data_IF_774993518303
#
_entry.id   IF_774993518303
#
_cell.length_a   1.000
_cell.length_b   1.000
_cell.length_c   1.000
_cell.angle_alpha   90.00
_cell.angle_beta   90.00
_cell.angle_gamma   90.00
#
_symmetry.space_group_name_H-M   'P 1'
#
loop_
_entity.id
_entity.type
_entity.pdbx_description
1 polymer ?
#
# COMPACT_ATOMS: atom_id res chain seq x y z
N UNK A 1 -1.09 4.10 -23.74
CA UNK A 1 -1.68 4.86 -23.29
C UNK A 1 -1.37 5.26 -21.26
N UNK A 2 -1.69 6.69 -21.41
CA UNK A 2 -1.85 7.43 -19.74
C UNK A 2 -3.44 7.55 -19.17
N UNK A 3 -3.73 7.05 -18.44
CA UNK A 3 -4.82 6.68 -17.65
C UNK A 3 -4.76 7.30 -16.69
N UNK A 4 -5.59 8.10 -16.00
CA UNK A 4 -5.86 8.64 -14.87
C UNK A 4 -6.88 7.52 -13.62
N UNK A 5 -6.73 7.35 -12.77
CA UNK A 5 -7.41 6.46 -11.98
C UNK A 5 -8.11 7.77 -11.24
N UNK A 6 -9.54 7.15 -11.03
CA UNK A 6 -10.61 7.42 -10.10
C UNK A 6 -10.58 6.91 -9.06
N UNK A 7 -9.79 7.17 -7.89
CA UNK A 7 -9.59 6.78 -6.33
C UNK A 7 -11.06 6.77 -6.21
N UNK A 8 -10.99 5.65 -5.03
CA UNK A 8 -12.30 4.98 -4.24
C UNK A 8 -11.54 5.57 -2.59
N UNK A 9 -12.60 5.97 -2.12
CA UNK A 9 -12.63 6.53 -0.48
C UNK A 9 -13.02 5.39 0.44
N UNK A 10 -12.17 4.66 1.46
CA UNK A 10 -12.97 3.88 2.94
C UNK A 10 -12.85 4.69 3.72
N UNK A 11 -13.93 4.91 4.53
CA UNK A 11 -14.27 5.05 5.55
C UNK A 11 -13.89 4.11 7.01
N UNK A 12 -12.72 4.63 7.98
CA UNK A 12 -12.50 3.54 8.77
C UNK A 12 -12.67 4.17 10.26
N UNK A 13 -12.01 3.16 11.29
CA UNK A 13 -12.61 3.68 12.41
C UNK A 13 -11.46 4.68 13.56
N UNK A 14 -10.21 4.07 12.97
CA UNK A 14 -8.89 5.08 12.94
C UNK A 14 -8.63 6.23 11.89
N UNK A 15 -9.99 6.38 11.01
CA UNK A 15 -9.86 7.64 9.78
C UNK A 15 -9.43 9.01 10.19
N UNK A 16 -9.05 9.53 9.11
CA UNK A 16 -8.66 11.59 9.72
C UNK A 16 -9.29 12.33 9.47
N UNK A 17 -10.24 13.29 10.48
CA UNK A 17 -11.03 14.16 10.34
C UNK A 17 -11.05 15.02 9.34
N UNK A 18 -9.40 15.52 9.30
CA UNK A 18 -9.01 16.73 8.92
C UNK A 18 -8.83 16.27 7.39
N UNK A 19 -8.31 15.51 6.71
CA UNK A 19 -8.30 14.74 5.71
C UNK A 19 -9.34 14.35 4.76
N UNK A 20 -10.31 13.75 5.88
CA UNK A 20 -12.05 13.26 5.32
C UNK A 20 -12.62 14.91 4.73
N UNK A 21 -12.14 15.99 5.49
CA UNK A 21 -12.99 17.33 4.66
C UNK A 21 -12.58 18.12 3.39
N UNK A 22 -11.45 16.79 2.50
CA UNK A 22 -10.77 17.48 1.19
C UNK A 22 -11.49 16.49 0.19
N UNK A 23 -12.04 15.32 0.94
CA UNK A 23 -13.60 14.99 0.14
C UNK A 23 -14.39 15.11 0.34
N UNK A 24 -14.76 15.68 1.10
CA UNK A 24 -16.25 16.75 2.18
C UNK A 24 -16.97 15.80 2.68
N UNK A 25 -16.36 14.67 3.05
CA UNK A 25 -16.53 14.21 4.61
C UNK A 25 -16.28 14.77 5.70
N UNK A 26 -17.78 14.96 6.02
CA UNK A 26 -17.78 15.96 7.46
C UNK A 26 -18.35 15.34 8.81
N UNK A 27 -18.71 13.78 8.57
CA UNK A 27 -19.10 12.75 10.00
C UNK A 27 -18.05 11.57 10.27
N UNK A 28 -18.32 11.07 11.32
CA UNK A 28 -17.62 9.67 10.92
C UNK A 28 -18.37 8.66 11.06
N UNK A 29 -18.33 7.30 10.45
CA UNK A 29 -16.59 7.51 10.67
C UNK A 29 -15.88 7.84 9.17
N UNK A 30 -14.79 8.57 9.77
CA UNK A 30 -13.72 9.20 8.86
C UNK A 30 -13.35 8.60 7.70
N UNK A 31 -12.61 9.08 6.43
CA UNK A 31 -11.39 8.44 5.39
C UNK A 31 -10.54 8.25 6.37
N UNK A 32 -10.10 6.81 6.27
CA UNK A 32 -8.70 6.48 6.66
C UNK A 32 -8.22 5.75 5.40
N UNK A 33 -8.63 4.93 4.38
CA UNK A 33 -7.87 4.92 2.85
C UNK A 33 -8.43 5.42 1.92
N UNK A 34 -7.74 5.87 1.02
CA UNK A 34 -8.18 6.27 -0.27
C UNK A 34 -7.31 5.65 -1.51
N UNK A 35 -7.78 4.10 -1.97
CA UNK A 35 -7.18 3.60 -2.74
C UNK A 35 -7.35 4.27 -4.29
N UNK A 36 -6.01 4.31 -4.45
CA UNK A 36 -5.24 5.56 -5.82
C UNK A 36 -5.25 5.19 -6.78
N UNK A 37 -4.89 3.42 -6.65
CA UNK A 37 -5.12 2.42 -7.86
C UNK A 37 -5.70 1.04 -7.27
N UNK A 38 -6.35 0.67 -7.77
CA UNK A 38 -7.05 -0.88 -7.36
C UNK A 38 -7.61 -1.74 -8.71
N UNK A 39 -7.43 -2.95 -8.17
CA UNK A 39 -7.51 -3.66 -9.31
C UNK A 39 -8.60 -5.20 -8.94
N UNK A 40 -8.76 -4.41 -6.81
CA UNK A 40 -9.60 -5.52 -6.30
C UNK A 40 -10.54 -5.34 -6.18
N UNK A 41 -11.24 -6.73 -6.21
CA UNK A 41 -13.01 -6.33 -5.73
C UNK A 41 -13.49 -5.65 -4.61
N UNK A 42 -13.10 -5.88 -3.73
CA UNK A 42 -13.44 -4.61 -2.76
C UNK A 42 -13.70 -3.44 -3.37
N UNK A 43 -13.23 -3.13 -3.68
CA UNK A 43 -12.53 -1.18 -4.04
C UNK A 43 -12.02 -1.54 -5.61
N UNK A 44 -12.44 -1.49 -6.54
CA UNK A 44 -12.01 -1.67 -7.93
C UNK A 44 -12.10 -0.01 -8.58
N UNK A 45 -10.97 0.40 -8.80
CA UNK A 45 -10.55 1.90 -9.27
C UNK A 45 -10.85 1.77 -10.64
N UNK A 46 -11.83 3.06 -11.28
CA UNK A 46 -12.00 3.07 -12.89
C UNK A 46 -10.52 3.85 -13.53
N UNK A 47 -10.01 3.58 -14.14
CA UNK A 47 -9.12 4.33 -15.64
C UNK A 47 -9.79 5.14 -16.70
N UNK A 48 -9.43 6.40 -16.88
CA UNK A 48 -9.63 7.06 -17.26
C UNK A 48 -8.45 7.84 -18.81
N UNK A 49 -8.84 7.94 -20.01
CA UNK A 49 -7.77 8.22 -21.11
C UNK A 49 -7.92 9.90 -20.99
N UNK A 50 -7.27 10.26 -21.77
CA UNK A 50 -7.52 11.78 -22.15
C UNK A 50 -8.08 12.22 -23.15
N UNK A 51 -9.10 11.30 -23.56
CA UNK A 51 -10.68 11.54 -24.49
C UNK A 51 -12.15 10.97 -23.34
N UNK A 52 -11.82 11.00 -21.80
CA UNK A 52 -12.96 10.46 -21.47
C UNK A 52 -13.41 8.86 -21.20
N UNK A 53 -12.93 8.11 -22.05
CA UNK A 53 -13.00 6.63 -22.05
C UNK A 53 -13.00 5.95 -20.57
N UNK A 54 -13.69 5.00 -20.52
CA UNK A 54 -13.55 4.63 -18.75
C UNK A 54 -12.96 3.18 -19.13
N UNK A 55 -11.90 2.47 -18.43
CA UNK A 55 -11.03 1.23 -18.47
C UNK A 55 -11.56 0.68 -17.24
N UNK A 56 -10.77 -0.69 -16.69
CA UNK A 56 -10.66 -1.26 -15.85
C UNK A 56 -9.49 -1.76 -15.35
N UNK A 57 -8.54 -1.55 -14.16
CA UNK A 57 -7.49 -1.92 -14.37
C UNK A 57 -7.00 -3.37 -14.73
N UNK A 58 -8.51 -4.43 -14.49
CA UNK A 58 -7.92 -6.05 -15.44
C UNK A 58 -7.53 -5.84 -16.54
N UNK A 59 -8.05 -4.85 -17.27
CA UNK A 59 -7.51 -4.66 -19.04
C UNK A 59 -6.01 -4.39 -19.49
N UNK A 60 -5.29 -4.07 -17.77
CA UNK A 60 -3.79 -3.37 -18.58
C UNK A 60 -2.84 -4.32 -17.50
N UNK A 61 -3.20 -5.79 -17.47
CA UNK A 61 -2.36 -6.73 -16.26
C UNK A 61 -1.01 -7.09 -17.10
N UNK A 62 -1.18 -7.47 -18.40
CA UNK A 62 -0.18 -8.02 -19.31
C UNK A 62 0.44 -6.81 -19.44
N UNK A 63 -0.51 -5.63 -20.30
CA UNK A 63 0.47 -3.93 -20.49
C UNK A 63 1.46 -3.92 -19.22
N UNK A 64 1.18 -3.99 -18.09
CA UNK A 64 1.93 -3.71 -16.73
C UNK A 64 2.78 -5.01 -15.97
N UNK A 65 2.52 -5.87 -16.47
CA UNK A 65 3.35 -7.53 -15.65
C UNK A 65 4.04 -7.98 -17.03
N UNK A 66 3.81 -7.99 -17.88
CA UNK A 66 3.94 -8.63 -19.53
C UNK A 66 3.45 -10.10 -19.19
N UNK A 67 2.59 -10.45 -18.45
CA UNK A 67 1.40 -11.51 -18.74
C UNK A 67 0.05 -11.73 -17.81
N UNK A 68 -0.97 -12.70 -18.08
CA UNK A 68 -2.28 -12.34 -17.78
C UNK A 68 -1.83 -12.68 -16.33
N UNK A 69 -2.65 -11.95 -15.53
CA UNK A 69 -2.82 -12.69 -14.06
C UNK A 69 -4.47 -12.48 -13.48
N UNK A 70 -4.71 -12.99 -12.37
CA UNK A 70 -6.03 -13.29 -11.58
C UNK A 70 -6.29 -11.81 -11.35
N UNK A 71 -5.76 -10.89 -10.95
CA UNK A 71 -5.81 -9.78 -11.02
C UNK A 71 -5.21 -8.72 -11.07
N UNK A 72 -5.47 -6.79 -11.08
CA UNK A 72 -4.04 -6.21 -11.13
C UNK A 72 -3.32 -6.31 -10.07
N UNK A 73 -2.25 -6.17 -10.03
CA UNK A 73 -1.24 -7.03 -9.06
C UNK A 73 -0.50 -6.47 -8.38
N UNK A 74 -1.25 -4.88 -8.29
CA UNK A 74 -1.07 -3.83 -7.09
C UNK A 74 -1.98 -3.35 -6.37
N UNK A 75 -1.80 -3.01 -5.30
CA UNK A 75 -2.90 -2.16 -5.19
C UNK A 75 -1.93 -0.98 -4.28
N UNK A 76 -2.28 0.46 -4.30
CA UNK A 76 -1.79 1.58 -4.19
C UNK A 76 -2.42 2.60 -3.32
N UNK A 77 -2.22 2.89 -1.80
CA UNK A 77 -3.07 3.96 -1.63
C UNK A 77 -2.57 5.03 -0.74
N UNK A 78 -3.59 5.79 -0.61
CA UNK A 78 -3.37 6.87 0.20
C UNK A 78 -4.02 6.32 1.45
N UNK A 79 -3.07 6.44 2.91
CA UNK A 79 -3.76 6.03 4.26
C UNK A 79 -3.43 7.27 4.99
N UNK A 80 -4.43 7.70 6.12
CA UNK A 80 -4.39 8.91 6.82
C UNK A 80 -4.93 8.18 8.11
N UNK A 81 -4.04 7.99 9.09
CA UNK A 81 -4.48 7.81 10.57
C UNK A 81 -4.88 9.07 11.66
N UNK A 82 -5.78 9.35 12.27
CA UNK A 82 -5.92 9.81 13.57
C UNK A 82 -5.38 9.12 14.94
N UNK A 83 -5.87 7.20 14.79
CA UNK A 83 -5.55 6.85 15.73
C UNK A 83 -4.81 5.61 15.15
N UNK A 84 -4.46 4.69 16.36
CA UNK A 84 -3.30 3.32 15.98
C UNK A 84 -4.39 2.45 14.92
N UNK A 85 -3.46 1.90 13.65
CA UNK A 85 -4.47 0.91 13.26
C UNK A 85 -4.17 -0.29 14.43
N UNK A 86 -4.98 -1.37 13.71
CA UNK A 86 -4.99 -2.59 14.66
C UNK A 86 -3.41 -3.22 14.40
N UNK A 87 -2.87 -3.56 15.54
CA UNK A 87 -2.05 -4.40 15.55
C UNK A 87 -2.02 -5.55 14.29
N UNK A 88 -1.50 -6.27 13.52
CA UNK A 88 -1.82 -6.55 12.66
C UNK A 88 -0.38 -7.85 11.73
N UNK A 89 -0.47 -8.41 11.52
CA UNK A 89 0.49 -9.59 10.68
C UNK A 89 -0.31 -10.00 9.38
N UNK A 90 -0.04 -9.84 8.42
CA UNK A 90 0.05 -10.03 6.98
C UNK A 90 0.39 -11.60 6.38
N UNK A 91 -0.29 -12.39 5.83
CA UNK A 91 -0.24 -14.10 5.07
C UNK A 91 1.25 -13.85 3.95
N UNK A 92 1.94 -14.88 3.40
CA UNK A 92 2.32 -14.43 2.11
C UNK A 92 2.17 -15.34 0.93
N UNK A 93 2.50 -15.50 0.10
CA UNK A 93 1.77 -15.86 -1.29
C UNK A 93 1.37 -17.51 -0.84
N UNK A 94 1.74 -17.96 -0.09
CA UNK A 94 1.89 -20.07 -0.48
C UNK A 94 0.39 -20.07 0.98
N UNK A 95 0.52 -18.99 2.13
CA UNK A 95 -0.24 -19.13 3.12
C UNK A 95 -1.44 -18.57 2.67
N UNK A 96 -2.12 -17.53 1.40
CA UNK A 96 -2.83 -16.66 1.34
C UNK A 96 -3.71 -17.67 0.41
N UNK A 97 -2.64 -18.42 -0.61
CA UNK A 97 -3.52 -19.62 -1.35
C UNK A 97 -4.02 -20.80 -0.43
N UNK A 98 -3.15 -21.03 0.18
CA UNK A 98 -3.14 -22.06 0.93
C UNK A 98 -5.30 -22.12 2.20
N UNK A 99 -5.23 -21.14 2.64
CA UNK A 99 -6.07 -20.58 4.10
C UNK A 99 -7.04 -19.72 3.61
N UNK A 100 -6.99 -18.94 2.73
CA UNK A 100 -7.74 -17.60 2.28
C UNK A 100 -8.10 -17.91 0.45
N UNK A 101 -7.54 -19.34 -0.29
CA UNK A 101 -7.95 -19.19 -1.39
C UNK A 101 -7.57 -18.13 -2.41
N UNK A 102 -6.70 -16.46 -1.97
CA UNK A 102 -5.96 -15.73 -2.66
C UNK A 102 -4.99 -15.73 -3.38
N UNK A 103 -5.04 -15.47 -4.64
CA UNK A 103 -3.36 -15.53 -5.40
C UNK A 103 -2.38 -15.29 -5.35
N UNK A 104 -1.93 -14.28 -3.74
CA UNK A 104 -1.04 -13.77 -3.31
C UNK A 104 -1.24 -13.60 -1.79
N UNK A 105 -0.17 -13.32 -1.00
CA UNK A 105 -0.33 -12.53 0.44
C UNK A 105 -0.16 -11.05 0.35
N UNK A 106 0.36 -10.64 1.11
CA UNK A 106 0.62 -8.82 1.16
C UNK A 106 1.50 -8.30 2.51
N UNK A 107 2.91 -8.00 1.07
CA UNK A 107 3.69 -7.70 1.54
C UNK A 107 3.32 -6.16 1.18
N UNK A 108 4.27 -4.92 1.58
CA UNK A 108 3.68 -3.59 1.62
C UNK A 108 5.13 -2.72 1.54
N UNK A 109 5.30 -1.87 1.61
CA UNK A 109 5.69 -0.57 1.27
C UNK A 109 5.31 0.87 1.94
N UNK A 110 5.54 1.48 3.06
CA UNK A 110 4.99 2.87 3.11
C UNK A 110 6.46 3.59 3.04
N UNK A 111 5.44 4.98 2.10
CA UNK A 111 6.58 6.25 1.83
C UNK A 111 5.81 7.08 2.30
N UNK A 112 6.94 7.90 3.67
CA UNK A 112 6.24 8.80 4.71
C UNK A 112 5.85 10.29 4.00
N UNK A 113 4.56 10.67 4.37
CA UNK A 113 4.41 11.81 3.35
C UNK A 113 4.64 12.99 4.62
N UNK A 114 4.71 12.25 6.13
CA UNK A 114 4.83 13.08 7.33
C UNK A 114 5.48 12.50 7.77
N UNK A 115 5.88 13.16 9.43
CA UNK A 115 6.51 12.28 10.29
C UNK A 115 5.57 11.55 10.77
N UNK A 116 5.71 9.62 10.86
CA UNK A 116 4.80 9.02 11.53
C UNK A 116 5.13 8.20 12.25
N UNK A 117 4.31 7.06 12.85
CA UNK A 117 5.20 6.01 13.84
C UNK A 117 4.40 4.68 13.53
N UNK A 118 5.54 3.89 13.33
CA UNK A 118 5.03 2.35 13.68
C UNK A 118 5.33 1.82 14.60
N UNK A 119 4.51 0.90 15.38
CA UNK A 119 4.80 -0.61 16.31
C UNK A 119 4.66 -1.40 15.40
N UNK A 120 6.37 -2.28 15.85
CA UNK A 120 6.54 -3.26 15.57
C UNK A 120 6.44 -4.46 16.39
N UNK A 121 6.99 -5.74 15.98
CA UNK A 121 7.54 -6.77 16.93
C UNK A 121 8.63 -7.59 15.96
N UNK A 122 9.69 -7.55 16.25
CA UNK A 122 10.67 -7.98 15.43
C UNK A 122 11.00 -9.96 15.62
N UNK A 123 11.07 -10.06 16.88
CA UNK A 123 10.82 -11.49 16.89
C UNK A 123 9.47 -12.22 17.07
N UNK A 124 9.30 -13.12 16.42
CA UNK A 124 8.46 -14.51 15.74
C UNK A 124 8.14 -14.86 17.52
N UNK A 125 9.10 -15.52 17.97
CA UNK A 125 9.00 -15.69 19.85
C UNK A 125 8.11 -15.06 20.33
N UNK A 126 8.51 -13.47 20.47
CA UNK A 126 7.43 -12.30 21.36
C UNK A 126 6.13 -12.03 20.74
N UNK A 127 6.20 -12.57 19.61
CA UNK A 127 4.98 -12.00 18.96
C UNK A 127 3.81 -13.35 20.02
N UNK A 128 4.15 -14.57 19.14
CA UNK A 128 3.62 -15.64 19.64
C UNK A 128 3.35 -16.08 21.32
N UNK A 129 4.25 -15.18 22.26
CA UNK A 129 4.23 -15.23 23.77
C UNK A 129 2.86 -14.00 24.00
N UNK A 130 3.07 -12.92 23.01
CA UNK A 130 1.95 -12.27 23.39
C UNK A 130 0.77 -12.23 23.00
N UNK A 131 0.47 -13.45 21.40
CA UNK A 131 -0.77 -14.25 21.11
C UNK A 131 -1.47 -14.91 22.62
N UNK A 132 -0.46 -15.77 23.19
CA UNK A 132 -0.87 -16.00 24.33
C UNK A 132 -1.35 -15.92 25.64
N UNK A 133 -0.83 -14.85 26.18
CA UNK A 133 -1.01 -14.10 27.00
C UNK A 133 -1.42 -12.58 27.21
N UNK A 134 -1.37 -12.13 25.75
CA UNK A 134 -2.43 -10.79 25.40
C UNK A 134 -1.89 -9.84 25.80
N UNK A 135 -0.25 -9.81 26.13
CA UNK A 135 0.53 -8.63 26.17
C UNK A 135 1.12 -8.05 25.56
N UNK A 136 0.12 -7.36 24.45
CA UNK A 136 0.75 -6.97 23.71
C UNK A 136 1.80 -5.75 23.53
N UNK A 137 1.07 -4.50 24.76
CA UNK A 137 1.97 -3.66 24.61
C UNK A 137 3.07 -3.54 25.77
N UNK A 138 3.53 -4.39 25.86
CA UNK A 138 5.03 -5.08 26.61
C UNK A 138 6.02 -5.23 25.64
N UNK A 139 5.74 -5.83 23.91
CA UNK A 139 6.60 -6.42 23.39
C UNK A 139 6.41 -5.55 21.75
N UNK A 140 5.59 -3.92 21.89
CA UNK A 140 5.52 -3.39 20.61
C UNK A 140 6.80 -2.51 21.07
N UNK A 141 7.38 -2.63 19.96
CA UNK A 141 8.49 -1.48 19.88
C UNK A 141 8.14 -0.36 18.91
N UNK A 142 7.90 1.13 19.70
CA UNK A 142 7.53 2.12 18.60
C UNK A 142 8.56 2.42 17.95
N UNK A 143 8.48 3.02 16.52
CA UNK A 143 10.03 3.73 15.69
C UNK A 143 9.07 4.81 15.21
N UNK A 144 9.78 5.99 15.24
CA UNK A 144 9.41 6.85 13.90
C UNK A 144 10.06 6.59 12.74
N UNK A 145 8.88 7.37 11.88
CA UNK A 145 9.12 7.30 10.38
C UNK A 145 9.47 8.77 9.87
N UNK A 146 10.57 9.28 9.48
CA UNK A 146 9.83 10.13 8.90
C UNK A 146 10.05 10.53 7.76
N UNK A 147 9.41 11.71 7.64
CA UNK A 147 9.19 12.32 6.46
C UNK A 147 9.77 12.00 5.09
N UNK A 148 9.49 11.68 3.83
CA UNK A 148 10.30 10.96 2.62
C UNK A 148 10.94 10.06 2.93
N UNK A 149 11.10 9.10 4.27
CA UNK A 149 11.54 7.70 4.46
C UNK A 149 10.67 6.64 3.63
N UNK A 150 10.99 5.56 3.81
CA UNK A 150 10.43 4.05 3.49
C UNK A 150 10.65 3.13 4.47
N UNK A 151 9.53 2.27 4.55
CA UNK A 151 9.63 1.22 5.25
C UNK A 151 8.77 -0.14 4.88
N UNK A 152 9.94 -0.95 4.11
CA UNK A 152 9.13 -2.30 3.70
C UNK A 152 8.67 -2.94 4.70
N UNK A 153 7.41 -3.96 4.79
CA UNK A 153 6.62 -4.55 5.23
C UNK A 153 6.66 -6.46 4.90
N UNK A 154 7.09 -6.23 4.64
CA UNK A 154 7.35 -8.04 4.36
C UNK A 154 6.13 -8.51 4.66
N UNK A 155 5.28 -9.73 4.18
CA UNK A 155 4.66 -10.82 4.68
C UNK A 155 5.01 -11.56 5.81
N UNK A 156 4.53 -11.21 6.77
CA UNK A 156 4.91 -12.07 8.42
C UNK A 156 5.62 -11.28 9.30
N UNK A 157 5.33 -9.66 9.42
CA UNK A 157 5.93 -9.18 9.84
C UNK A 157 4.51 -8.32 11.14
N UNK A 158 4.81 -8.26 12.24
CA UNK A 158 3.86 -8.00 12.73
C UNK A 158 4.12 -6.29 13.18
N UNK A 159 3.23 -5.72 12.88
CA UNK A 159 3.31 -3.80 12.71
C UNK A 159 1.52 -3.66 12.71
N UNK A 160 1.73 -2.25 13.50
CA UNK A 160 0.59 -1.32 13.36
C UNK A 160 1.55 -0.28 12.90
N UNK A 161 0.45 1.05 11.93
CA UNK A 161 0.66 2.59 11.75
C UNK A 161 0.31 3.34 13.24
N UNK A 162 0.93 4.02 13.22
CA UNK A 162 0.15 5.07 14.46
C UNK A 162 -0.39 6.27 14.03
N UNK A 163 -0.91 6.49 15.05
CA UNK A 163 -1.17 7.90 15.04
C UNK A 163 -1.53 9.36 13.91
N UNK A 164 -1.73 9.89 13.22
CA UNK A 164 -1.70 11.14 12.63
C UNK A 164 -0.75 11.11 11.89
N UNK A 165 -0.50 9.67 11.32
CA UNK A 165 0.65 9.30 9.79
C UNK A 165 -0.32 9.32 9.06
N UNK A 166 0.53 9.75 7.88
CA UNK A 166 0.28 10.14 6.45
C UNK A 166 1.25 9.41 5.46
N UNK A 167 0.28 8.86 4.60
CA UNK A 167 1.49 7.62 3.53
C UNK A 167 0.90 7.25 2.74
N UNK A 168 1.91 6.94 1.58
CA UNK A 168 1.50 6.54 0.60
C UNK A 168 1.77 4.31 0.65
N UNK A 169 0.88 3.82 0.62
CA UNK A 169 0.97 2.30 1.10
C UNK A 169 0.88 1.72 -0.82
N UNK A 170 2.36 0.57 -1.04
CA UNK A 170 2.20 -0.15 -1.97
C UNK A 170 2.03 -1.31 -1.80
N UNK A 171 1.56 -2.46 -1.88
CA UNK A 171 1.48 -3.66 -1.79
C UNK A 171 0.69 -4.63 -2.64
N UNK A 172 1.15 -5.54 -2.78
CA UNK A 172 0.26 -6.80 -3.44
C UNK A 172 -0.87 -6.38 -3.13
N UNK A 173 -2.06 -6.46 -4.66
CA UNK A 173 -3.56 -6.66 -4.44
C UNK A 173 -4.31 -7.70 -3.49
N UNK A 174 -4.31 -7.68 -2.40
CA UNK A 174 -4.44 -8.07 -1.50
C UNK A 174 -4.93 -7.67 -0.33
N UNK A 175 -6.41 -7.73 0.02
CA UNK A 175 -6.64 -7.10 1.70
C UNK A 175 -6.48 -7.89 2.59
N UNK A 176 -5.99 -9.12 2.43
CA UNK A 176 -5.68 -10.05 4.10
C UNK A 176 -5.42 -9.38 5.16
N UNK A 177 -5.75 -9.36 6.31
CA UNK A 177 -5.39 -9.13 7.13
C UNK A 177 -5.19 -9.73 8.42
N UNK A 178 -4.89 -10.26 9.22
CA UNK A 178 -4.75 -11.19 10.18
C UNK A 178 -4.61 -10.20 11.62
N UNK A 179 -5.69 -9.74 12.48
CA UNK A 179 -5.80 -8.61 13.57
C UNK A 179 -5.25 -9.42 14.50
N UNK A 180 -4.55 -9.13 15.27
CA UNK A 180 -3.56 -9.50 16.35
C UNK A 180 -3.77 -8.56 17.95
N UNK A 181 -4.10 -7.46 17.69
CA UNK A 181 -4.59 -6.85 18.61
C UNK A 181 -5.38 -5.16 18.11
N UNK A 182 -6.50 -4.85 18.64
CA UNK A 182 -6.69 -3.50 18.58
C UNK A 182 -7.47 -2.39 19.32
N UNK A 183 -6.30 -2.69 20.49
CA UNK A 183 -6.25 -1.18 21.31
C UNK A 183 -7.76 -1.44 22.10
N UNK A 184 -7.92 -2.45 22.51
CA UNK A 184 -9.44 -2.61 23.06
C UNK A 184 -10.86 -2.04 21.91
N UNK A 185 -11.04 -1.87 21.19
CA UNK A 185 -11.59 -1.29 20.15
C UNK A 185 -13.08 -2.72 19.68
N UNK A 186 -12.39 -4.02 20.61
CA UNK A 186 -13.38 -5.29 20.24
C UNK A 186 -13.46 -5.55 19.19
N UNK A 187 -13.12 -5.46 17.66
CA UNK A 187 -12.97 -5.77 16.43
C UNK A 187 -12.56 -7.60 16.68
N UNK A 188 -13.16 -7.91 16.09
CA UNK A 188 -12.28 -9.82 15.20
C UNK A 188 -10.58 -9.66 15.13
N UNK A 189 -10.49 -10.59 15.89
CA UNK A 189 -9.37 -11.63 16.21
C UNK A 189 -9.24 -12.49 14.50
N UNK A 190 -7.19 -13.12 14.52
CA UNK A 190 -7.48 -14.03 13.90
C UNK A 190 -6.24 -14.63 14.46
N UNK A 191 -6.48 -15.01 15.54
CA UNK A 191 -4.86 -15.23 16.31
C UNK A 191 -4.21 -16.68 15.66
N UNK A 192 -4.98 -17.19 15.39
CA UNK A 192 -4.36 -18.89 14.83
C UNK A 192 -3.82 -18.78 13.50
N UNK A 193 -4.59 -17.72 12.64
CA UNK A 193 -3.98 -17.51 11.53
C UNK A 193 -2.71 -16.57 11.37
N UNK A 194 -2.89 -15.54 12.44
CA UNK A 194 -1.65 -14.58 12.21
C UNK A 194 -0.41 -15.93 13.08
N UNK A 195 -0.63 -16.40 13.87
CA UNK A 195 0.81 -17.51 14.51
C UNK A 195 1.14 -18.35 13.43
N UNK A 196 0.54 -18.91 12.25
CA UNK A 196 0.55 -19.43 11.13
C UNK A 196 1.81 -18.57 10.24
N UNK A 197 1.68 -17.16 10.08
CA UNK A 197 2.10 -16.20 9.24
C UNK A 197 2.91 -15.34 9.24
N UNK A 198 3.59 -15.38 11.26
CA UNK A 198 4.88 -14.55 11.87
C UNK A 198 5.82 -15.09 11.19
N UNK A 199 6.93 -13.76 11.09
CA UNK A 199 7.85 -14.16 10.71
C UNK A 199 9.22 -13.48 11.70
N UNK A 200 10.18 -13.75 12.03
CA UNK A 200 11.33 -12.59 12.73
C UNK A 200 11.67 -11.71 11.11
N UNK A 201 11.95 -10.41 11.37
CA UNK A 201 12.62 -9.40 10.64
C UNK A 201 13.24 -8.11 11.67
N UNK A 202 14.31 -7.88 11.16
CA UNK A 202 15.24 -6.83 11.77
C UNK A 202 14.81 -5.12 10.77
N UNK A 203 14.85 -4.67 12.09
CA UNK A 203 14.21 -3.31 11.46
C UNK A 203 15.06 -2.53 10.53
N UNK A 204 16.70 -2.96 10.76
CA UNK A 204 17.78 -2.05 10.01
C UNK A 204 17.69 -2.38 8.62
N UNK A 205 16.73 -3.62 8.09
CA UNK A 205 17.06 -4.63 6.75
C UNK A 205 15.43 -3.66 6.16
N UNK A 206 14.62 -2.98 6.93
CA UNK A 206 13.30 -2.83 6.43
C UNK A 206 13.34 -0.90 6.41
N UNK A 207 13.75 -0.44 6.73
CA UNK A 207 13.69 0.92 7.48
C UNK A 207 14.94 1.76 6.28
N UNK A 208 14.28 2.42 4.65
CA UNK A 208 15.21 3.42 4.28
C UNK A 208 15.13 4.95 5.05
N UNK A 209 15.81 5.78 5.74
CA UNK A 209 15.53 7.26 5.78
C UNK A 209 15.36 7.95 4.78
N UNK A 210 15.79 8.26 3.37
CA UNK A 210 15.15 8.09 2.35
C UNK A 210 15.32 7.18 0.92
N UNK A 211 14.12 8.34 0.40
CA UNK A 211 13.55 7.40 -0.93
C UNK A 211 14.55 7.87 -2.24
N UNK A 212 15.68 7.19 -2.82
CA UNK A 212 15.99 7.27 -4.12
C UNK A 212 15.42 6.03 -4.85
N UNK A 213 15.52 5.27 -4.72
CA UNK A 213 15.07 3.80 -4.88
C UNK A 213 15.21 2.80 -3.94
N UNK A 214 14.17 2.27 -4.15
CA UNK A 214 13.50 1.01 -3.05
C UNK A 214 12.64 -0.42 -4.32
N UNK A 215 13.64 -1.20 -3.89
CA UNK A 215 13.53 -2.66 -5.04
C UNK A 215 13.15 -3.82 -3.86
N UNK A 216 11.68 -4.65 -4.47
CA UNK A 216 11.83 -5.73 -3.73
C UNK A 216 10.97 -6.43 -4.55
N UNK A 217 10.68 -8.02 -4.33
CA UNK A 217 10.65 -8.90 -5.85
C UNK A 217 9.17 -8.57 -6.26
N UNK A 218 7.96 -7.52 -5.61
CA UNK A 218 6.73 -7.45 -6.19
C UNK A 218 6.78 -6.21 -6.78
N UNK A 219 7.85 -4.76 -6.89
CA UNK A 219 7.72 -3.63 -7.10
C UNK A 219 9.43 -3.06 -7.29
N UNK A 220 9.65 -1.91 -7.62
CA UNK A 220 10.10 -1.31 -7.45
C UNK A 220 9.55 0.61 -7.64
N UNK A 221 10.03 0.78 -6.91
CA UNK A 221 9.67 2.89 -6.20
C UNK A 221 10.36 3.50 -5.87
N UNK A 222 10.31 4.81 -7.12
CA UNK A 222 11.60 5.56 -6.59
C UNK A 222 10.65 6.96 -6.71
N UNK A 223 11.27 7.96 -6.20
CA UNK A 223 10.57 9.39 -6.48
C UNK A 223 11.30 10.30 -7.62
N UNK A 224 11.16 10.91 -7.83
CA UNK A 224 11.37 11.96 -9.15
C UNK A 224 10.53 12.97 -9.16
N UNK A 225 11.64 13.90 -10.47
CA UNK A 225 10.72 15.76 -10.42
C UNK A 225 11.11 15.68 -11.42
N UNK A 226 10.16 16.81 -12.42
CA UNK A 226 10.52 17.08 -13.61
C UNK A 226 10.96 16.07 -14.41
N UNK A 227 10.52 15.09 -15.01
CA UNK A 227 11.42 13.93 -15.42
C UNK A 227 10.01 13.24 -16.52
N UNK A 228 11.15 12.41 -16.99
CA UNK A 228 9.77 11.24 -17.96
C UNK A 228 9.82 10.05 -17.27
N UNK A 229 8.28 9.68 -17.42
CA UNK A 229 8.09 8.37 -16.63
C UNK A 229 7.97 7.28 -17.80
N UNK A 230 8.95 6.34 -17.84
CA UNK A 230 8.24 5.36 -18.99
C UNK A 230 7.88 4.11 -18.77
N UNK A 231 7.12 3.70 -19.23
CA UNK A 231 6.11 2.74 -18.73
C UNK A 231 6.55 1.20 -18.88
N UNK A 232 6.14 0.28 -18.33
CA UNK A 232 4.67 0.16 -17.83
C UNK A 232 5.45 0.65 -15.97
N UNK A 233 4.70 1.28 -15.89
CA UNK A 233 4.69 2.54 -14.79
C UNK A 233 3.35 3.15 -14.05
N UNK A 234 3.30 2.77 -12.57
CA UNK A 234 2.32 3.72 -11.80
C UNK A 234 2.66 4.66 -11.50
N UNK A 235 2.21 6.00 -11.44
CA UNK A 235 2.80 7.13 -11.32
C UNK A 235 1.84 7.91 -10.04
N UNK A 236 2.63 8.44 -8.47
CA UNK A 236 1.65 8.89 -8.11
C UNK A 236 2.20 10.36 -7.86
N UNK A 237 1.27 11.30 -8.05
CA UNK A 237 1.69 12.87 -7.95
C UNK A 237 1.95 13.36 -6.27
N UNK A 238 3.26 13.82 -5.80
CA UNK A 238 3.35 14.14 -4.57
C UNK A 238 3.18 15.81 -4.58
N UNK A 239 3.11 16.11 -5.15
CA UNK A 239 2.59 17.86 -6.16
C UNK A 239 2.02 17.82 -6.82
N UNK A 240 1.19 19.67 -6.27
CA UNK A 240 0.77 19.97 -8.09
C UNK A 240 1.33 20.08 -9.17
N UNK A 241 1.47 20.02 -10.07
CA UNK A 241 1.90 19.87 -11.16
C UNK A 241 1.55 19.77 -12.60
N UNK A 242 1.67 19.34 -14.09
CA UNK A 242 1.46 18.64 -14.94
C UNK A 242 2.24 17.13 -15.13
N UNK A 243 1.20 16.60 -16.28
CA UNK A 243 1.15 14.89 -16.82
C UNK A 243 0.94 15.46 -18.34
N UNK A 244 1.64 15.56 -18.87
CA UNK A 244 1.96 15.53 -20.24
C UNK A 244 1.11 17.00 -21.01
N UNK A 245 1.36 17.78 -20.18
CA UNK A 245 1.23 19.62 -20.15
C UNK A 245 -0.15 19.41 -19.40
N UNK A 246 -1.13 18.74 -19.22
CA UNK A 246 -2.27 18.90 -18.14
C UNK A 246 -2.19 18.91 -16.70
N UNK A 247 -2.86 19.67 -16.15
CA UNK A 247 -2.61 20.16 -14.73
C UNK A 247 -3.33 18.70 -14.11
N UNK A 248 -2.50 18.80 -13.16
CA UNK A 248 -2.96 17.25 -12.20
C UNK A 248 -2.59 17.53 -10.64
N UNK A 249 -3.12 17.03 -9.88
CA UNK A 249 -2.81 17.68 -8.45
C UNK A 249 -2.46 16.74 -7.47
N UNK A 250 -1.76 16.70 -6.70
CA UNK A 250 -1.15 15.91 -5.40
C UNK A 250 -2.11 14.63 -5.57
N UNK A 251 -1.61 13.50 -5.16
CA UNK A 251 -1.91 12.22 -5.40
C UNK A 251 -2.89 11.84 -6.07
N UNK A 252 -3.23 12.72 -7.43
CA UNK A 252 -3.80 11.86 -8.91
C UNK A 252 -2.64 11.01 -9.11
N UNK A 253 -3.24 9.91 -9.66
CA UNK A 253 -2.60 8.95 -9.98
C UNK A 253 -2.68 8.32 -11.06
N UNK A 254 -2.18 7.90 -11.86
CA UNK A 254 -2.09 7.66 -13.52
C UNK A 254 -1.39 6.18 -13.86
N UNK A 255 -1.69 5.47 -14.69
CA UNK A 255 -0.98 4.30 -15.15
C UNK A 255 -0.45 4.50 -16.31
N UNK A 256 0.98 4.30 -16.88
CA UNK A 256 1.57 4.93 -18.34
C UNK A 256 1.71 3.59 -18.54
N UNK A 257 1.01 2.99 -19.68
CA UNK A 257 1.64 1.42 -20.52
C UNK A 257 3.01 1.02 -20.63
N UNK A 258 3.36 0.11 -21.18
CA UNK A 258 4.46 0.00 -21.71
C UNK A 258 4.34 0.87 -23.07
N UNK A 259 6.11 0.71 -23.56
CA UNK A 259 6.64 1.78 -24.86
C UNK A 259 5.89 2.88 -24.57
N UNK A 260 5.39 3.76 -24.03
CA UNK A 260 4.75 5.26 -23.96
C UNK A 260 5.73 5.64 -22.66
N UNK A 261 5.87 7.23 -22.33
CA UNK A 261 6.61 7.96 -22.41
C UNK A 261 5.69 8.91 -21.81
N UNK A 262 5.42 9.57 -20.74
CA UNK A 262 4.97 11.16 -19.95
C UNK A 262 5.76 11.97 -19.26
N UNK A 263 5.83 13.25 -19.73
CA UNK A 263 6.59 14.01 -19.19
C UNK A 263 5.24 14.27 -18.11
N UNK A 264 6.14 14.57 -16.79
CA UNK A 264 5.36 15.05 -15.57
C UNK A 264 6.11 15.93 -14.88
N UNK A 265 5.96 17.43 -14.63
CA UNK A 265 6.28 18.13 -13.90
C UNK A 265 5.66 18.09 -12.42
N UNK A 266 6.32 18.39 -11.83
CA UNK A 266 6.00 18.57 -10.18
C UNK A 266 6.97 16.85 -9.75
N UNK A 267 6.70 17.13 -8.40
CA UNK A 267 7.37 15.66 -7.35
C UNK A 267 6.15 14.30 -7.53
N UNK A 268 6.53 13.03 -7.76
CA UNK A 268 6.22 12.32 -7.65
C UNK A 268 6.42 10.93 -7.43
N UNK A 269 6.05 9.62 -6.94
CA UNK A 269 6.20 8.77 -7.36
C UNK A 269 6.14 7.57 -8.04
N UNK A 270 7.00 6.97 -8.85
CA UNK A 270 7.59 6.04 -10.05
C UNK A 270 7.12 4.83 -9.47
N UNK A 271 6.45 3.62 -9.66
CA UNK A 271 5.91 2.59 -9.08
C UNK A 271 5.89 1.41 -10.63
N UNK A 272 6.68 0.55 -10.75
CA UNK A 272 7.35 -0.48 -11.85
C UNK A 272 7.29 -1.48 -11.36
N UNK A 273 6.22 -2.97 -12.13
CA UNK A 273 6.57 -3.93 -11.85
C UNK A 273 7.61 -4.66 -11.53
N UNK A 274 7.84 -5.83 -10.40
CA UNK A 274 8.82 -6.73 -9.87
C UNK A 274 8.87 -7.59 -10.77
N UNK A 275 10.11 -8.28 -10.17
CA UNK A 275 10.52 -9.53 -11.72
C UNK A 275 9.30 -11.02 -10.34
N UNK A 276 8.84 -10.85 -9.42
CA UNK A 276 7.91 -12.24 -9.14
C UNK A 276 6.90 -12.42 -9.80
N UNK A 277 6.08 -11.18 -10.52
CA UNK A 277 4.93 -11.33 -11.33
C UNK A 277 5.01 -12.49 -12.56
N UNK A 278 6.19 -12.86 -13.22
CA UNK A 278 6.01 -13.31 -14.53
C UNK A 278 5.78 -15.19 -13.52
N UNK A 279 6.31 -15.34 -11.98
CA UNK A 279 5.96 -16.76 -11.57
C UNK A 279 4.54 -16.55 -10.65
N UNK A 280 4.18 -15.47 -10.35
CA UNK A 280 2.87 -15.34 -9.42
C UNK A 280 1.54 -15.03 -10.28
N UNK A 281 1.74 -15.15 -11.65
CA UNK A 281 0.90 -14.81 -12.29
C UNK A 281 0.76 -16.45 -13.31
N UNK A 282 1.40 -17.32 -13.41
CA UNK A 282 1.93 -18.27 -14.03
C UNK A 282 1.16 -19.79 -14.14
N UNK A 283 -0.11 -18.99 -13.24
CA UNK A 283 -1.19 -20.58 -12.64
C UNK A 283 -2.44 -19.77 -12.90
#
# INVERSE_FOLDING_TARGET
MILKSKAGLRRMVWGNRETSRWFGVNSPPYVGEVWLLSGHEMCETKLVDSDGNEFRPKQFISDFVGTECHRFPLLVKFISSSQWLSVQVHPDDVLARALEGEPWGKSECWYALQDSTVALVESAMQVKEAIKTGRWRSVLEVKRIPKGSVLYIPAGLVHALGPNSQLIEIQQSSNLTYRLYDWDRHRELHLRKAEMAVKSHRWQQLFKSSLNIFECPYFVLKRDSNSVAKGPVIVVMLSDGRVEGKESKKYETFLISRCVSAHIHGEFLSISPGSAWSNLCRK
#
